data_IF_483294283497
#
_entry.id   IF_483294283497
#
_cell.length_a   1.000
_cell.length_b   1.000
_cell.length_c   1.000
_cell.angle_alpha   90.00
_cell.angle_beta   90.00
_cell.angle_gamma   90.00
#
_symmetry.space_group_name_H-M   'P 1'
#
loop_
_entity.id
_entity.type
_entity.pdbx_description
1 polymer ?
#
# COMPACT_ATOMS: atom_id res chain seq x y z
N UNK A 1 13.18 0.70 -56.03
CA UNK A 1 13.92 1.49 -54.65
C UNK A 1 13.04 0.63 -53.45
N UNK A 2 13.61 0.50 -52.77
CA UNK A 2 13.07 -0.07 -51.12
C UNK A 2 12.79 1.06 -50.52
N UNK A 3 11.16 1.61 -50.15
CA UNK A 3 10.32 2.28 -50.07
C UNK A 3 10.97 2.84 -48.26
N UNK A 4 11.18 3.38 -48.05
CA UNK A 4 12.00 4.04 -46.50
C UNK A 4 10.71 4.45 -45.54
N UNK A 5 10.67 3.48 -44.51
CA UNK A 5 9.64 4.31 -43.35
C UNK A 5 10.06 5.33 -42.21
N UNK A 6 9.17 5.86 -42.46
CA UNK A 6 9.19 7.29 -41.68
C UNK A 6 9.65 6.62 -40.13
N UNK A 7 10.68 7.26 -39.36
CA UNK A 7 11.45 7.34 -38.09
C UNK A 7 10.66 8.19 -36.95
N UNK A 8 10.19 8.92 -37.44
CA UNK A 8 8.85 10.01 -37.07
C UNK A 8 7.80 9.42 -36.82
N UNK A 9 7.76 8.12 -37.26
CA UNK A 9 6.36 7.34 -37.21
C UNK A 9 6.56 6.13 -35.97
N UNK A 10 7.71 5.49 -36.62
CA UNK A 10 8.13 4.72 -35.55
C UNK A 10 8.45 5.23 -33.93
N UNK A 11 9.61 6.88 -33.77
CA UNK A 11 9.24 7.16 -32.66
C UNK A 11 7.65 7.79 -31.91
N UNK A 12 7.24 8.21 -32.73
CA UNK A 12 5.64 8.25 -32.27
C UNK A 12 4.85 7.28 -31.74
N UNK A 13 4.78 5.79 -32.36
CA UNK A 13 4.55 4.71 -31.75
C UNK A 13 5.27 4.40 -30.75
N UNK A 14 6.48 4.30 -30.63
CA UNK A 14 7.45 3.99 -29.02
C UNK A 14 6.40 5.28 -28.08
N UNK A 15 7.18 6.25 -28.22
CA UNK A 15 6.06 7.32 -27.46
C UNK A 15 5.10 6.72 -26.53
N UNK A 16 3.67 6.70 -27.78
CA UNK A 16 2.92 5.97 -27.34
C UNK A 16 2.61 5.24 -26.61
N UNK A 17 3.47 4.05 -26.85
CA UNK A 17 3.23 2.85 -25.61
C UNK A 17 4.00 2.54 -24.56
N UNK A 18 5.20 3.58 -24.20
CA UNK A 18 5.87 3.66 -22.98
C UNK A 18 4.82 4.21 -21.62
N UNK A 19 4.03 5.66 -21.95
CA UNK A 19 2.71 5.77 -21.27
C UNK A 19 2.29 4.83 -20.30
N UNK A 20 1.82 3.66 -20.54
CA UNK A 20 0.83 2.92 -19.67
C UNK A 20 1.82 2.27 -19.13
N UNK A 21 3.00 1.95 -19.39
CA UNK A 21 4.05 1.60 -18.39
C UNK A 21 4.60 2.52 -17.32
N UNK A 22 4.59 3.75 -17.09
CA UNK A 22 4.96 5.11 -16.43
C UNK A 22 3.29 5.04 -15.41
N UNK A 23 2.42 5.07 -16.16
CA UNK A 23 0.72 4.99 -15.10
C UNK A 23 0.62 3.75 -14.43
N UNK A 24 1.66 2.51 -14.69
CA UNK A 24 1.52 1.23 -14.02
C UNK A 24 2.38 1.00 -12.80
N UNK A 25 3.22 1.81 -12.67
CA UNK A 25 4.12 1.92 -11.44
C UNK A 25 3.97 2.98 -10.38
N UNK A 26 3.09 3.78 -10.94
CA UNK A 26 2.74 4.81 -9.99
C UNK A 26 1.34 3.92 -8.88
N UNK A 27 0.45 3.59 -10.06
CA UNK A 27 -0.42 2.83 -9.42
C UNK A 27 0.07 1.72 -8.46
N UNK A 28 0.25 0.54 -9.21
CA UNK A 28 0.87 -0.52 -8.42
C UNK A 28 1.83 -0.30 -7.49
N UNK A 29 3.14 0.54 -7.56
CA UNK A 29 4.21 1.22 -6.84
C UNK A 29 4.94 0.13 -6.57
N UNK A 30 5.58 0.13 -7.61
CA UNK A 30 6.93 -1.19 -8.07
C UNK A 30 7.82 -0.47 -7.34
N UNK A 31 8.31 -1.21 -6.24
CA UNK A 31 9.47 -0.56 -4.79
C UNK A 31 10.97 -0.13 -5.90
N UNK A 32 11.23 -0.93 -6.91
CA UNK A 32 12.57 -0.53 -7.71
C UNK A 32 12.65 0.31 -8.70
N UNK A 33 11.17 1.10 -9.23
CA UNK A 33 11.24 2.38 -9.78
C UNK A 33 11.37 4.01 -9.37
N UNK A 34 12.34 4.38 -10.17
CA UNK A 34 12.71 5.96 -10.00
C UNK A 34 11.69 6.80 -10.37
N UNK A 35 11.20 7.27 -9.14
CA UNK A 35 10.15 8.77 -9.10
C UNK A 35 10.70 9.20 -10.21
N UNK A 36 11.74 10.14 -10.26
CA UNK A 36 12.16 10.93 -11.45
C UNK A 36 11.93 10.29 -12.69
N UNK A 37 11.90 9.10 -13.25
CA UNK A 37 11.91 8.05 -13.81
C UNK A 37 10.62 8.58 -14.33
N UNK A 38 9.54 7.95 -13.83
CA UNK A 38 7.79 8.00 -14.06
C UNK A 38 7.34 9.48 -14.37
N UNK A 39 7.99 10.59 -13.78
CA UNK A 39 7.77 11.95 -13.93
C UNK A 39 7.81 12.24 -15.47
N UNK A 40 9.31 12.09 -15.73
CA UNK A 40 9.61 11.91 -17.31
C UNK A 40 8.78 11.09 -18.08
N UNK A 41 8.46 10.56 -17.96
CA UNK A 41 7.88 9.63 -19.08
C UNK A 41 6.35 10.25 -19.16
N UNK A 42 5.84 10.76 -18.33
CA UNK A 42 4.52 11.13 -18.24
C UNK A 42 4.31 12.74 -19.23
N UNK A 43 5.45 13.18 -19.57
CA UNK A 43 5.38 14.05 -20.64
C UNK A 43 5.34 13.26 -22.14
N UNK A 44 5.92 11.60 -22.62
CA UNK A 44 5.97 11.27 -23.55
C UNK A 44 4.66 11.26 -24.59
N UNK A 45 3.31 11.49 -24.12
CA UNK A 45 2.48 11.64 -24.95
C UNK A 45 2.78 12.66 -25.65
N UNK A 46 2.55 13.98 -25.00
CA UNK A 46 3.30 15.00 -25.89
C UNK A 46 3.49 15.27 -27.18
N UNK A 47 4.81 14.39 -26.76
CA UNK A 47 6.23 14.34 -27.54
C UNK A 47 5.61 13.45 -29.08
N UNK A 48 4.73 12.14 -28.61
CA UNK A 48 4.29 11.15 -29.49
C UNK A 48 3.18 11.87 -30.67
N UNK A 49 2.29 12.64 -30.12
CA UNK A 49 1.41 13.37 -30.69
C UNK A 49 2.23 14.50 -31.67
N UNK A 50 3.08 14.97 -31.45
CA UNK A 50 3.91 16.24 -31.99
C UNK A 50 4.51 15.42 -33.63
N UNK A 51 5.18 14.54 -33.05
CA UNK A 51 5.99 13.12 -33.74
C UNK A 51 5.22 12.64 -34.71
N UNK A 52 3.97 12.04 -34.54
CA UNK A 52 2.49 11.25 -35.07
C UNK A 52 2.45 12.36 -36.17
N UNK A 53 1.89 13.90 -36.16
CA UNK A 53 1.48 14.47 -37.06
C UNK A 53 2.42 14.87 -37.54
N UNK A 54 3.62 14.97 -37.33
CA UNK A 54 4.70 15.27 -38.08
C UNK A 54 5.29 14.42 -39.38
N UNK A 55 4.93 13.15 -38.69
CA UNK A 55 4.94 11.62 -39.93
C UNK A 55 3.86 12.18 -40.86
N UNK A 56 2.37 12.09 -40.03
CA UNK A 56 1.36 11.92 -41.20
C UNK A 56 1.61 13.22 -42.09
N UNK A 57 1.84 14.40 -41.78
CA UNK A 57 2.11 14.97 -43.08
C UNK A 57 3.08 14.79 -43.85
N UNK A 58 4.64 14.57 -43.60
CA UNK A 58 5.65 13.60 -44.85
C UNK A 58 5.57 13.01 -45.24
N UNK A 59 4.36 11.87 -45.18
CA UNK A 59 4.29 10.73 -45.56
C UNK A 59 3.39 11.02 -46.39
N UNK A 60 2.22 11.94 -46.82
CA UNK A 60 1.54 12.14 -47.31
C UNK A 60 2.32 13.18 -48.45
N UNK A 61 2.88 14.26 -48.22
CA UNK A 61 4.24 15.07 -48.95
C UNK A 61 4.67 14.07 -50.32
N UNK A 62 4.87 12.80 -49.65
CA UNK A 62 6.46 11.98 -50.16
C UNK A 62 5.63 11.08 -51.17
N UNK A 63 4.51 11.35 -51.67
CA UNK A 63 3.99 10.89 -52.96
C UNK A 63 4.14 8.90 -52.97
N UNK A 64 4.12 8.64 -51.93
CA UNK A 64 4.74 7.19 -51.67
C UNK A 64 5.71 6.54 -51.72
N UNK A 65 6.85 7.65 -51.58
CA UNK A 65 8.41 7.44 -51.43
C UNK A 65 8.59 6.36 -49.74
N UNK A 66 7.95 7.70 -49.24
CA UNK A 66 7.79 7.16 -47.41
C UNK A 66 6.87 6.00 -47.01
N UNK A 67 6.60 4.95 -46.55
CA UNK A 67 5.37 4.77 -46.04
C UNK A 67 5.40 4.72 -44.21
N UNK A 68 4.36 4.16 -43.66
CA UNK A 68 4.04 3.89 -42.16
C UNK A 68 3.37 4.80 -41.89
N UNK A 69 2.22 5.09 -42.42
CA UNK A 69 0.45 5.93 -42.02
C UNK A 69 0.05 5.19 -41.32
N UNK A 70 -0.34 4.12 -41.04
CA UNK A 70 -0.39 2.82 -39.97
C UNK A 70 0.18 2.84 -38.71
N UNK A 71 1.53 3.50 -38.86
CA UNK A 71 2.46 3.35 -37.61
C UNK A 71 1.88 4.99 -36.87
N UNK A 72 2.10 5.61 -37.62
CA UNK A 72 1.62 7.34 -37.46
C UNK A 72 0.15 7.22 -37.06
N UNK A 73 -0.33 6.28 -37.33
CA UNK A 73 -1.96 6.73 -36.85
C UNK A 73 -1.74 6.08 -35.68
N UNK A 74 -1.30 4.90 -35.64
CA UNK A 74 -0.98 4.23 -34.21
C UNK A 74 -0.74 4.39 -32.98
N UNK A 75 0.45 5.42 -33.37
CA UNK A 75 1.39 6.00 -32.35
C UNK A 75 0.31 7.26 -31.78
N UNK A 76 0.04 8.17 -32.90
CA UNK A 76 -1.47 9.03 -32.06
C UNK A 76 -2.31 8.63 -31.60
N UNK A 77 -2.73 7.67 -31.70
CA UNK A 77 -4.02 6.75 -31.14
C UNK A 77 -3.60 6.99 -30.00
N UNK A 78 -2.16 6.10 -29.52
CA UNK A 78 -1.73 5.97 -28.42
C UNK A 78 -1.70 6.87 -27.24
N UNK A 79 -1.00 7.54 -28.40
CA UNK A 79 -0.59 9.24 -27.56
C UNK A 79 -1.93 9.96 -27.13
N UNK A 80 -3.01 9.88 -27.83
CA UNK A 80 -3.95 10.28 -27.04
C UNK A 80 -5.01 9.65 -26.27
N UNK A 81 -4.92 8.38 -26.05
CA UNK A 81 -5.19 7.37 -25.00
C UNK A 81 -4.69 7.55 -24.07
N UNK A 82 -3.43 7.96 -24.26
CA UNK A 82 -2.45 8.20 -22.92
C UNK A 82 -2.68 9.78 -22.63
N UNK A 83 -3.01 10.80 -23.33
CA UNK A 83 -3.36 12.61 -22.52
C UNK A 83 -4.98 12.20 -21.98
N UNK A 84 -5.58 11.20 -22.77
CA UNK A 84 -7.21 10.85 -21.87
C UNK A 84 -7.02 10.32 -20.01
N UNK A 85 -6.35 9.18 -20.43
CA UNK A 85 -5.49 8.64 -18.70
C UNK A 85 -5.16 9.63 -18.15
N UNK A 86 -4.05 10.25 -18.48
CA UNK A 86 -3.24 10.98 -17.35
C UNK A 86 -4.60 12.00 -16.75
N UNK A 87 -5.38 12.47 -17.77
CA UNK A 87 -6.59 13.65 -17.91
C UNK A 87 -7.34 13.07 -16.38
N UNK A 88 -8.01 12.29 -16.79
CA UNK A 88 -8.55 10.75 -15.81
C UNK A 88 -8.22 10.65 -14.65
N UNK A 89 -6.94 10.27 -14.62
CA UNK A 89 -6.23 9.89 -12.90
C UNK A 89 -6.61 10.94 -12.57
N UNK A 90 -5.93 12.44 -12.96
CA UNK A 90 -6.40 13.73 -11.57
C UNK A 90 -7.30 13.96 -11.35
N UNK A 91 -8.75 12.82 -11.90
CA UNK A 91 -10.27 13.66 -12.07
C UNK A 91 -10.61 12.60 -10.90
N UNK A 92 -10.07 11.18 -10.43
CA UNK A 92 -10.17 10.48 -9.32
C UNK A 92 -9.21 10.37 -8.16
N UNK A 93 -10.60 11.15 -7.02
CA UNK A 93 -10.38 11.14 -5.79
C UNK A 93 -9.71 9.89 -5.36
N UNK A 94 -8.43 10.08 -5.42
CA UNK A 94 -7.31 8.95 -4.29
C UNK A 94 -7.81 8.73 -2.91
N UNK A 95 -8.28 9.23 -2.64
CA UNK A 95 -8.50 9.75 -0.77
C UNK A 95 -10.09 9.23 -0.81
N UNK A 96 -10.32 8.24 -1.42
CA UNK A 96 -11.89 7.19 -1.18
C UNK A 96 -11.33 5.23 -0.99
N UNK A 97 -10.34 5.53 -0.19
CA UNK A 97 -9.90 3.99 0.58
C UNK A 97 -10.88 4.07 1.59
N UNK A 98 -11.54 2.77 1.98
CA UNK A 98 -12.05 3.18 3.38
C UNK A 98 -11.40 2.24 3.93
N UNK A 99 -10.34 2.62 4.82
CA UNK A 99 -9.56 2.19 5.58
C UNK A 99 -10.29 1.26 6.95
N UNK A 100 -11.77 1.16 7.12
CA UNK A 100 -12.51 0.35 7.88
C UNK A 100 -12.13 -0.97 7.92
N UNK A 101 -11.58 -1.54 6.90
CA UNK A 101 -11.35 -2.78 6.74
C UNK A 101 -10.05 -3.00 7.56
N UNK A 102 -9.08 -2.07 7.70
CA UNK A 102 -7.92 -2.08 8.38
C UNK A 102 -7.80 -2.04 9.58
N UNK A 103 -9.05 -1.29 9.78
CA UNK A 103 -9.34 -0.83 11.52
C UNK A 103 -10.39 -2.10 11.99
N UNK A 104 -11.67 -2.96 11.22
CA UNK A 104 -11.88 -3.80 12.18
C UNK A 104 -10.76 -5.02 12.08
N UNK A 105 -9.65 -4.89 11.22
CA UNK A 105 -8.93 -6.18 11.24
C UNK A 105 -7.68 -5.67 12.74
N UNK A 106 -7.57 -4.20 12.80
CA UNK A 106 -7.03 -3.88 14.34
C UNK A 106 -7.51 -4.42 15.50
N UNK A 107 -9.06 -4.08 15.06
CA UNK A 107 -9.56 -4.40 16.57
C UNK A 107 -9.71 -5.87 16.72
N UNK A 108 -10.16 -6.53 15.60
CA UNK A 108 -10.47 -8.23 15.62
C UNK A 108 -8.60 -8.70 16.12
N UNK A 109 -7.45 -8.19 15.49
CA UNK A 109 -5.99 -8.62 15.97
C UNK A 109 -6.09 -8.00 17.34
N UNK A 110 -6.26 -6.91 17.86
CA UNK A 110 -6.57 -6.58 19.59
C UNK A 110 -7.13 -7.92 20.78
N UNK A 111 -8.60 -7.86 19.79
CA UNK A 111 -9.22 -9.59 20.64
C UNK A 111 -8.51 -10.67 20.56
N UNK A 112 -7.60 -11.46 19.60
CA UNK A 112 -7.25 -12.21 19.38
C UNK A 112 -5.80 -12.29 20.46
N UNK A 113 -5.34 -11.00 20.83
CA UNK A 113 -4.13 -10.85 21.08
C UNK A 113 -4.88 -10.54 23.05
N UNK A 114 -5.53 -10.81 22.90
CA UNK A 114 -6.70 -10.45 24.56
C UNK A 114 -6.12 -11.72 25.25
N UNK A 115 -6.64 -12.65 23.96
CA UNK A 115 -7.19 -13.79 24.40
C UNK A 115 -6.08 -14.69 24.31
N UNK A 116 -4.96 -14.69 24.08
CA UNK A 116 -3.66 -15.41 23.86
C UNK A 116 -2.86 -14.60 25.05
N UNK A 117 -2.71 -13.62 25.63
CA UNK A 117 -2.31 -13.07 26.90
C UNK A 117 -2.83 -13.56 27.95
N UNK A 118 -4.31 -13.48 27.85
CA UNK A 118 -4.82 -13.71 28.99
C UNK A 118 -4.66 -15.30 29.30
N UNK A 119 -4.61 -16.24 28.38
CA UNK A 119 -4.37 -17.38 28.64
C UNK A 119 -2.83 -17.84 28.65
N UNK A 120 -1.89 -16.88 28.54
CA UNK A 120 -0.48 -17.51 28.64
C UNK A 120 0.04 -16.94 30.07
N UNK A 121 -0.81 -15.85 30.56
CA UNK A 121 -0.97 -15.43 32.04
C UNK A 121 -1.11 -16.38 33.19
N UNK A 122 -2.32 -17.41 32.28
CA UNK A 122 -2.78 -18.44 33.19
C UNK A 122 -1.74 -19.57 33.61
N UNK A 123 -1.78 -19.90 32.19
CA UNK A 123 -0.20 -21.21 31.61
C UNK A 123 0.60 -20.89 32.48
N UNK A 124 1.24 -19.59 32.71
CA UNK A 124 2.54 -18.93 33.85
C UNK A 124 2.09 -18.22 35.10
N UNK A 125 1.96 -18.59 35.67
CA UNK A 125 1.49 -17.75 36.88
C UNK A 125 2.66 -17.19 37.50
N UNK A 126 3.52 -18.00 37.63
CA UNK A 126 4.79 -17.28 37.95
C UNK A 126 5.56 -16.02 37.59
N UNK A 127 5.44 -16.37 35.87
CA UNK A 127 6.29 -15.69 35.34
C UNK A 127 5.35 -14.36 34.58
N UNK A 128 4.23 -14.54 34.78
CA UNK A 128 3.30 -13.59 34.15
C UNK A 128 2.81 -13.57 32.92
N UNK A 129 2.88 -12.55 32.19
CA UNK A 129 2.50 -12.29 30.49
C UNK A 129 3.87 -12.42 29.99
N UNK A 130 3.68 -12.66 28.57
CA UNK A 130 5.13 -13.05 27.80
C UNK A 130 5.91 -11.38 27.57
N UNK A 131 7.31 -11.78 27.14
CA UNK A 131 8.39 -10.85 27.46
C UNK A 131 7.97 -9.82 25.94
N UNK A 132 7.47 -10.87 25.07
CA UNK A 132 7.06 -10.21 23.32
C UNK A 132 6.24 -10.88 22.60
N UNK A 133 5.63 -10.63 21.75
CA UNK A 133 4.53 -11.12 21.07
C UNK A 133 5.03 -12.65 20.20
N UNK A 134 6.26 -12.58 19.75
CA UNK A 134 7.04 -13.25 19.70
C UNK A 134 6.67 -14.48 20.74
N UNK A 135 6.74 -14.81 21.64
CA UNK A 135 6.23 -15.68 22.52
C UNK A 135 5.30 -16.26 21.97
N UNK A 136 4.14 -15.27 21.80
CA UNK A 136 2.57 -16.32 21.21
C UNK A 136 2.97 -16.38 20.19
N UNK A 137 3.91 -16.41 19.29
CA UNK A 137 3.91 -16.82 17.67
C UNK A 137 3.41 -18.55 17.75
N UNK A 138 2.56 -19.38 16.80
CA UNK A 138 2.37 -20.51 16.50
C UNK A 138 4.10 -20.71 15.87
N UNK A 139 3.88 -21.95 16.46
CA UNK A 139 5.65 -22.73 16.18
C UNK A 139 5.21 -23.82 14.77
N UNK A 140 4.34 -24.22 14.75
CA UNK A 140 3.80 -24.93 13.17
C UNK A 140 2.61 -23.74 12.59
N UNK A 141 2.59 -23.78 10.71
CA UNK A 141 1.50 -23.31 10.59
C UNK A 141 0.59 -24.17 10.36
N UNK A 142 -0.59 -23.38 10.85
CA UNK A 142 -1.87 -24.21 11.31
C UNK A 142 -1.82 -24.94 12.80
N UNK A 143 -0.70 -24.18 13.53
CA UNK A 143 -1.02 -24.79 14.84
C UNK A 143 -2.66 -23.57 15.61
N UNK A 144 -3.46 -24.01 15.59
CA UNK A 144 -4.35 -23.45 16.31
C UNK A 144 -4.53 -24.06 17.86
N UNK A 145 -3.77 -22.73 18.92
CA UNK A 145 -3.58 -23.44 19.65
C UNK A 145 -4.26 -22.06 20.81
N UNK A 146 -5.16 -21.80 21.65
CA UNK A 146 -5.63 -20.91 22.22
C UNK A 146 -4.65 -20.10 22.87
N UNK A 147 -3.14 -20.00 22.52
CA UNK A 147 -1.88 -19.62 23.07
C UNK A 147 -1.66 -18.71 22.29
N UNK A 148 -1.76 -19.21 20.90
CA UNK A 148 -1.37 -18.63 19.41
C UNK A 148 -1.47 -17.79 19.13
N UNK A 149 -0.75 -16.99 18.34
CA UNK A 149 -0.77 -15.64 17.21
C UNK A 149 -0.14 -16.14 15.97
N UNK A 150 -1.11 -15.54 14.60
CA UNK A 150 -0.22 -15.88 13.50
C UNK A 150 0.94 -14.95 13.71
N UNK A 151 1.89 -15.37 12.69
CA UNK A 151 3.50 -15.03 12.47
C UNK A 151 3.47 -13.77 12.37
N UNK A 152 2.42 -13.02 11.00
CA UNK A 152 1.71 -11.54 11.20
C UNK A 152 1.55 -10.64 11.70
N UNK A 153 0.70 -11.11 13.02
CA UNK A 153 0.50 -10.57 14.03
C UNK A 153 1.71 -10.25 15.08
N UNK A 154 2.13 -11.45 15.45
CA UNK A 154 3.99 -11.43 15.97
C UNK A 154 4.87 -10.60 15.91
N UNK A 155 5.01 -10.76 14.56
CA UNK A 155 5.70 -9.25 13.59
C UNK A 155 5.18 -8.13 14.42
N UNK A 156 4.29 -7.52 14.59
CA UNK A 156 3.92 -6.36 15.08
C UNK A 156 3.33 -5.32 13.89
N UNK A 157 2.90 -6.47 12.97
CA UNK A 157 2.45 -5.32 11.49
C UNK A 157 0.92 -6.54 11.19
N UNK A 158 -0.22 -5.51 10.77
CA UNK A 158 -0.82 -6.20 9.75
C UNK A 158 -2.06 -5.78 9.55
N UNK A 159 -2.28 -5.48 8.64
CA UNK A 159 -3.28 -5.04 7.92
C UNK A 159 -3.08 -3.61 7.87
N UNK A 160 -2.10 -3.06 7.52
CA UNK A 160 -1.70 -1.03 8.07
C UNK A 160 -1.51 -0.94 9.26
N UNK A 161 -1.23 -1.50 10.10
CA UNK A 161 -1.16 -1.19 11.41
C UNK A 161 -0.34 -1.98 12.58
N UNK A 162 0.61 -1.16 13.05
CA UNK A 162 1.35 -1.20 14.09
C UNK A 162 0.95 -1.67 15.04
N UNK A 163 1.55 -2.95 15.66
CA UNK A 163 0.98 -3.49 16.92
C UNK A 163 2.47 -3.25 17.94
N UNK A 164 2.42 -2.48 18.93
CA UNK A 164 2.94 -2.42 19.74
C UNK A 164 3.01 -2.81 21.21
N UNK A 165 3.62 -3.80 21.70
CA UNK A 165 3.31 -4.49 22.86
C UNK A 165 4.40 -4.16 24.00
N UNK A 166 4.02 -3.52 24.86
CA UNK A 166 4.73 -3.45 26.35
C UNK A 166 4.49 -4.06 27.42
N UNK A 167 5.28 -5.35 28.05
CA UNK A 167 5.02 -5.43 29.25
C UNK A 167 5.58 -5.10 30.20
N UNK A 168 4.79 -4.95 31.72
CA UNK A 168 4.60 -4.63 32.86
C UNK A 168 5.06 -4.79 33.83
N UNK A 169 5.09 -4.81 35.03
CA UNK A 169 5.52 -5.29 36.09
C UNK A 169 4.94 -3.90 36.80
N UNK A 170 3.96 -4.05 37.48
CA UNK A 170 2.87 -3.16 37.85
C UNK A 170 3.25 -3.25 39.65
N UNK A 171 3.73 -4.56 40.40
CA UNK A 171 4.02 -4.61 41.72
C UNK A 171 5.31 -4.03 42.32
N UNK A 172 6.72 -4.23 41.04
CA UNK A 172 7.72 -4.15 40.93
C UNK A 172 8.58 -5.36 41.52
N UNK A 173 7.66 -6.54 41.64
CA UNK A 173 7.94 -8.22 42.03
C UNK A 173 9.05 -8.92 40.93
N UNK A 174 9.76 -8.31 39.89
CA UNK A 174 9.92 -8.89 38.68
C UNK A 174 9.10 -10.05 37.99
N UNK A 175 7.59 -10.07 38.33
CA UNK A 175 6.78 -10.93 37.29
C UNK A 175 6.08 -9.68 36.21
N UNK A 176 5.96 -10.06 35.35
CA UNK A 176 5.65 -9.28 34.09
C UNK A 176 3.32 -9.59 34.73
N UNK A 177 2.69 -8.86 35.20
CA UNK A 177 1.57 -8.61 35.86
C UNK A 177 0.73 -7.96 35.14
N UNK A 178 1.49 -6.82 34.18
CA UNK A 178 0.51 -6.26 33.47
C UNK A 178 1.15 -6.08 31.96
N UNK A 179 0.31 -5.60 30.87
CA UNK A 179 0.85 -5.42 29.97
C UNK A 179 0.06 -4.05 28.82
N UNK A 180 0.61 -3.47 27.78
CA UNK A 180 -0.40 -2.34 27.34
C UNK A 180 0.29 -2.73 25.58
N UNK A 181 -0.65 -2.47 24.87
CA UNK A 181 -1.27 -3.01 23.24
C UNK A 181 -1.58 -2.13 23.01
N UNK A 182 -0.45 -0.72 21.76
CA UNK A 182 -0.91 -0.22 21.30
C UNK A 182 -1.22 -0.59 19.39
N UNK A 183 -2.40 -0.37 19.16
CA UNK A 183 -2.47 -0.18 17.46
C UNK A 183 -2.31 0.89 16.86
N UNK A 184 -1.26 1.44 15.73
CA UNK A 184 -1.50 2.49 15.31
C UNK A 184 -1.29 2.13 13.99
N UNK A 185 -2.36 3.25 13.44
CA UNK A 185 -1.97 2.88 11.93
C UNK A 185 -0.23 3.17 11.48
N UNK A 186 0.01 2.49 10.54
CA UNK A 186 1.35 2.78 9.58
C UNK A 186 1.51 4.14 9.33
N UNK A 187 0.28 4.34 8.14
CA UNK A 187 -0.15 5.61 7.25
C UNK A 187 -1.25 6.38 7.41
N UNK A 188 -1.02 7.32 8.82
CA UNK A 188 -2.36 7.72 8.72
C UNK A 188 -3.09 8.53 8.02
N UNK A 189 -4.53 8.47 7.92
CA UNK A 189 -5.35 9.10 6.76
C UNK A 189 -5.28 8.38 5.58
N UNK A 190 -4.45 7.10 5.36
CA UNK A 190 -4.22 6.55 4.34
C UNK A 190 -4.68 4.08 4.78
N UNK A 191 -4.09 4.25 5.48
CA UNK A 191 -3.80 3.14 6.29
C UNK A 191 -5.37 2.68 7.57
N UNK A 192 -5.76 3.97 8.43
CA UNK A 192 -6.38 4.10 9.38
C UNK A 192 -6.07 5.61 10.29
N UNK A 193 -7.10 6.27 10.34
CA UNK A 193 -7.32 7.39 11.62
C UNK A 193 -6.99 7.29 12.77
N UNK A 194 -8.26 6.10 13.51
CA UNK A 194 -8.24 5.69 14.40
C UNK A 194 -6.78 4.76 15.25
N UNK A 195 -6.93 5.26 16.20
CA UNK A 195 -5.08 4.64 17.24
C UNK A 195 -6.07 3.94 18.57
N UNK A 196 -5.70 3.00 18.83
CA UNK A 196 -5.83 1.91 18.90
C UNK A 196 -5.17 1.71 20.53
N UNK A 197 -5.92 1.49 22.11
CA UNK A 197 -5.06 0.69 22.84
C UNK A 197 -6.10 0.01 24.13
N UNK A 198 -5.21 -1.04 24.75
CA UNK A 198 -5.76 -2.43 25.48
C UNK A 198 -4.34 -2.66 26.50
N UNK A 199 -5.21 -2.75 27.43
CA UNK A 199 -4.48 -3.48 28.65
C UNK A 199 -4.64 -4.58 29.03
N UNK A 200 -4.52 -5.22 30.21
CA UNK A 200 -4.82 -5.98 30.97
C UNK A 200 -6.22 -6.20 31.52
N UNK A 201 -6.72 -5.37 31.34
CA UNK A 201 -8.24 -4.78 31.94
C UNK A 201 -9.51 -5.70 30.56
N UNK A 202 -8.78 -5.50 29.72
CA UNK A 202 -9.18 -6.56 28.46
C UNK A 202 -10.14 -5.09 27.92
N UNK A 203 -10.34 -3.57 28.47
CA UNK A 203 -10.90 -2.60 27.56
C UNK A 203 -10.54 -1.97 26.30
N UNK A 204 -10.69 -2.25 24.83
CA UNK A 204 -10.28 -1.88 24.16
C UNK A 204 -10.67 -0.25 23.96
N UNK A 205 -9.93 1.36 24.21
CA UNK A 205 -9.80 2.11 23.87
C UNK A 205 -9.37 2.61 22.80
N UNK A 206 -9.99 3.74 22.10
CA UNK A 206 -9.84 4.38 20.78
C UNK A 206 -9.97 6.08 20.99
N UNK A 207 -8.98 6.59 19.95
CA UNK A 207 -8.97 8.09 19.86
C UNK A 207 -8.61 8.41 18.13
N UNK A 208 -8.86 9.21 17.83
CA UNK A 208 -8.20 9.52 16.36
C UNK A 208 -7.14 11.09 16.13
N UNK A 209 -6.60 11.90 16.82
CA UNK A 209 -5.66 12.60 16.66
C UNK A 209 -4.64 12.56 16.99
N UNK A 210 -4.17 11.33 18.48
CA UNK A 210 -3.34 11.14 18.84
C UNK A 210 -3.17 9.06 19.42
N UNK A 211 -2.03 9.34 19.67
CA UNK A 211 -2.22 7.87 20.04
C UNK A 211 -3.17 7.35 21.34
N UNK A 212 -4.37 6.45 21.67
CA UNK A 212 -4.25 5.83 22.46
C UNK A 212 -4.12 5.66 23.88
N UNK A 213 -4.32 5.73 24.61
CA UNK A 213 -3.73 4.91 26.07
C UNK A 213 -5.00 4.80 27.03
N UNK A 214 -4.22 4.69 28.25
CA UNK A 214 -5.53 4.11 29.47
C UNK A 214 -6.35 4.95 30.06
N UNK A 215 -6.64 6.35 29.19
CA UNK A 215 -7.49 7.36 29.68
C UNK A 215 -8.37 7.84 28.57
N UNK A 216 -7.85 7.02 27.10
CA UNK A 216 -8.74 7.44 26.19
C UNK A 216 -10.42 6.79 26.19
N UNK A 217 -11.15 7.20 25.51
CA UNK A 217 -12.64 6.13 25.48
C UNK A 217 -12.65 5.21 24.78
N UNK A 218 -13.89 4.15 25.77
CA UNK A 218 -13.69 3.06 25.40
C UNK A 218 -14.28 3.12 24.07
N UNK A 219 -13.88 1.75 22.98
CA UNK A 219 -14.49 1.46 21.78
C UNK A 219 -15.83 1.01 22.28
N UNK A 220 -17.17 1.59 21.53
CA UNK A 220 -18.29 1.45 21.84
C UNK A 220 -18.78 -0.06 21.05
#
# INVERSE_FOLDING_TARGET
MKKRTSGKAIASLILGMIFPFAVSNILFGVPSFNKTISFTLMLSPFAGVLLGHMAKVRIRRAKGEIRGLAIARAGLALSYAGIVLFATAWLIPFDRFPYGANESSAVGSLRTLNAALGQYGRANPTQGFPRSLEELKAKTPNEEHPLTIDSTLASGEKAGYRFTYVPKSIENSGKLDGYEVFADPIAPGRSGVHHFFMDQTSSIRVTHDRPANAQSPLLQ
#
